data_IF_655859186414
#
_entry.id   IF_655859186414
#
_cell.length_a   1.000
_cell.length_b   1.000
_cell.length_c   1.000
_cell.angle_alpha   90.00
_cell.angle_beta   90.00
_cell.angle_gamma   90.00
#
_symmetry.space_group_name_H-M   'P 1'
#
loop_
_entity.id
_entity.type
_entity.pdbx_description
1 polymer ?
#
# COMPACT_ATOMS: atom_id res chain seq x y z
N UNK A 1 -37.34 -18.41 -27.40
CA UNK A 1 -36.74 -18.67 -25.99
C UNK A 1 -35.83 -18.05 -25.44
N UNK A 2 -35.77 -16.87 -24.38
CA UNK A 2 -35.17 -16.25 -23.98
C UNK A 2 -34.45 -16.43 -22.91
N UNK A 3 -32.83 -16.62 -23.21
CA UNK A 3 -32.41 -17.07 -22.14
C UNK A 3 -32.11 -16.17 -20.81
N UNK A 4 -32.47 -16.69 -19.53
CA UNK A 4 -32.43 -15.77 -18.57
C UNK A 4 -30.98 -15.85 -18.14
N UNK A 5 -30.85 -14.35 -17.98
CA UNK A 5 -29.22 -14.02 -17.78
C UNK A 5 -29.17 -14.81 -15.77
N UNK A 6 -27.63 -15.23 -15.28
CA UNK A 6 -27.86 -15.86 -14.78
C UNK A 6 -27.61 -15.09 -13.41
N UNK A 7 -28.77 -15.11 -12.48
CA UNK A 7 -28.42 -14.60 -11.28
C UNK A 7 -26.88 -14.48 -10.84
N UNK A 8 -26.82 -13.47 -10.04
CA UNK A 8 -25.71 -13.12 -9.36
C UNK A 8 -25.24 -14.32 -8.34
N UNK A 9 -24.57 -14.70 -7.89
CA UNK A 9 -24.89 -16.23 -6.75
C UNK A 9 -24.95 -14.77 -4.85
N UNK A 10 -25.78 -15.34 -4.17
CA UNK A 10 -25.87 -14.98 -3.41
C UNK A 10 -24.76 -14.53 -2.35
N UNK A 11 -24.86 -13.21 -2.21
CA UNK A 11 -23.64 -12.99 -1.34
C UNK A 11 -23.11 -13.72 -0.07
N UNK A 12 -21.94 -14.20 0.36
CA UNK A 12 -21.86 -15.04 1.52
C UNK A 12 -21.21 -14.02 2.25
N UNK A 13 -21.50 -14.55 3.81
CA UNK A 13 -20.83 -14.02 4.50
C UNK A 13 -19.63 -14.59 4.84
N UNK A 14 -18.15 -13.25 4.63
CA UNK A 14 -17.18 -13.99 4.68
C UNK A 14 -16.30 -14.01 5.81
N UNK A 15 -16.19 -13.18 6.92
CA UNK A 15 -15.35 -13.05 8.18
C UNK A 15 -16.33 -11.92 8.82
N UNK A 16 -16.38 -12.13 10.50
CA UNK A 16 -16.20 -10.94 11.55
C UNK A 16 -15.11 -10.61 11.57
N UNK A 17 -15.69 -8.81 11.81
CA UNK A 17 -14.25 -8.08 11.59
C UNK A 17 -14.40 -7.72 13.05
N UNK A 18 -13.30 -7.76 14.24
CA UNK A 18 -13.37 -7.09 15.26
C UNK A 18 -12.01 -6.10 15.50
N UNK A 19 -12.99 -4.42 15.59
CA UNK A 19 -12.47 -3.25 15.79
C UNK A 19 -11.78 -2.85 17.02
N UNK A 20 -10.88 -2.35 17.54
CA UNK A 20 -10.08 -1.97 18.74
C UNK A 20 -11.18 -1.21 19.77
N UNK A 21 -11.98 -0.80 19.04
CA UNK A 21 -13.17 -0.51 20.51
C UNK A 21 -14.37 -1.31 20.26
N UNK A 22 -14.21 -2.61 20.19
CA UNK A 22 -14.91 -4.05 20.66
C UNK A 22 -15.93 -3.89 19.69
N UNK A 23 -16.43 -3.44 18.76
CA UNK A 23 -17.44 -3.81 18.15
C UNK A 23 -17.15 -4.74 16.84
N UNK A 24 -17.95 -5.52 16.40
CA UNK A 24 -17.86 -6.71 15.70
C UNK A 24 -18.32 -6.29 14.22
N UNK A 25 -18.03 -6.35 13.08
CA UNK A 25 -18.89 -6.12 11.68
C UNK A 25 -18.69 -7.42 11.00
N UNK A 26 -20.10 -7.80 10.62
CA UNK A 26 -20.33 -9.13 9.74
C UNK A 26 -19.81 -8.31 8.40
N UNK A 27 -18.91 -8.98 7.04
CA UNK A 27 -19.22 -8.76 5.96
C UNK A 27 -19.45 -9.78 5.26
N UNK A 28 -20.43 -8.74 4.11
CA UNK A 28 -20.70 -9.79 2.90
C UNK A 28 -19.49 -9.39 1.64
N UNK A 29 -19.46 -10.72 0.70
CA UNK A 29 -18.94 -10.45 -0.71
C UNK A 29 -19.83 -11.45 -1.96
N UNK A 30 -19.70 -10.90 -2.90
CA UNK A 30 -20.15 -11.51 -4.04
C UNK A 30 -19.51 -10.96 -5.75
N UNK A 31 -19.22 -12.07 -6.15
CA UNK A 31 -19.12 -11.49 -7.43
C UNK A 31 -20.02 -11.01 -7.92
N UNK A 32 -19.65 -9.74 -8.76
CA UNK A 32 -20.51 -8.96 -9.81
C UNK A 32 -20.31 -9.00 -11.32
N UNK A 33 -20.85 -9.16 -12.15
CA UNK A 33 -20.61 -8.79 -13.66
C UNK A 33 -21.01 -7.17 -14.29
N UNK A 34 -20.10 -6.53 -14.69
CA UNK A 34 -20.50 -5.27 -14.84
C UNK A 34 -19.61 -4.75 -16.32
N UNK A 35 -20.15 -4.72 -17.43
CA UNK A 35 -19.57 -5.10 -18.69
C UNK A 35 -18.41 -5.66 -19.16
N UNK A 36 -17.11 -5.69 -19.31
CA UNK A 36 -15.68 -6.83 -19.61
C UNK A 36 -15.47 -7.38 -17.72
N UNK A 37 -15.78 -7.44 -16.90
CA UNK A 37 -16.09 -7.47 -15.97
C UNK A 37 -16.75 -8.41 -15.28
N UNK A 38 -16.32 -9.70 -14.70
CA UNK A 38 -16.50 -10.40 -14.13
C UNK A 38 -15.66 -11.90 -13.48
N UNK A 39 -16.58 -13.24 -13.34
CA UNK A 39 -15.56 -13.86 -12.59
C UNK A 39 -14.29 -15.02 -13.58
N UNK A 40 -14.98 -14.52 -14.67
CA UNK A 40 -14.62 -15.67 -15.66
C UNK A 40 -13.77 -14.64 -16.34
N UNK A 41 -13.66 -13.13 -16.04
CA UNK A 41 -12.81 -12.22 -16.98
C UNK A 41 -11.22 -12.36 -16.33
N UNK A 42 -10.53 -11.90 -17.08
CA UNK A 42 -8.91 -11.36 -16.57
C UNK A 42 -8.94 -10.70 -15.43
N UNK A 43 -10.17 -9.38 -15.67
CA UNK A 43 -10.22 -8.46 -14.10
C UNK A 43 -11.60 -9.15 -14.03
N UNK A 44 -11.84 -9.15 -12.47
CA UNK A 44 -12.48 -9.64 -11.81
C UNK A 44 -13.26 -8.49 -10.90
N UNK A 45 -14.81 -8.58 -11.07
CA UNK A 45 -15.41 -7.26 -9.91
C UNK A 45 -16.00 -7.88 -8.73
N UNK A 46 -15.48 -7.70 -7.43
CA UNK A 46 -15.89 -7.74 -6.51
C UNK A 46 -16.72 -6.60 -5.61
N UNK A 47 -17.98 -7.33 -5.12
CA UNK A 47 -18.69 -6.13 -4.14
C UNK A 47 -18.43 -7.01 -2.40
N UNK A 48 -17.88 -5.66 -2.06
CA UNK A 48 -17.89 -6.23 -0.58
C UNK A 48 -18.54 -5.33 0.37
N UNK A 49 -19.27 -5.33 1.25
CA UNK A 49 -20.74 -4.73 1.97
C UNK A 49 -20.81 -5.13 3.21
N UNK A 50 -21.26 -4.28 4.32
CA UNK A 50 -21.58 -4.40 5.48
C UNK A 50 -23.41 -4.79 5.24
N UNK A 51 -23.92 -4.64 4.17
CA UNK A 51 -25.15 -5.02 4.28
C UNK A 51 -25.86 -5.27 2.58
N UNK A 52 -26.01 -6.56 2.87
CA UNK A 52 -26.16 -6.35 0.62
C UNK A 52 -27.67 -6.59 0.46
N UNK A 53 -28.36 -6.20 1.32
CA UNK A 53 -29.85 -5.62 0.79
C UNK A 53 -29.56 -4.29 0.72
N UNK A 54 -29.45 -3.31 0.99
CA UNK A 54 -29.71 -1.51 0.95
C UNK A 54 -28.31 -1.32 0.34
N UNK A 55 -27.07 -1.87 0.32
CA UNK A 55 -25.57 -1.55 -0.36
C UNK A 55 -25.47 -0.21 0.29
N UNK A 56 -25.15 -0.09 1.41
CA UNK A 56 -24.76 1.51 2.08
C UNK A 56 -23.79 1.79 1.56
N UNK A 57 -23.70 3.10 1.35
CA UNK A 57 -22.51 4.07 0.15
C UNK A 57 -21.60 3.90 1.06
N UNK A 58 -21.32 4.31 2.19
CA UNK A 58 -19.77 4.43 2.58
C UNK A 58 -19.53 3.17 3.50
N UNK A 59 -20.11 2.15 3.26
CA UNK A 59 -19.96 0.53 4.01
C UNK A 59 -20.04 -0.50 2.63
N UNK A 60 -20.16 0.09 1.25
CA UNK A 60 -20.41 -1.03 0.00
C UNK A 60 -18.72 -0.49 -0.36
N UNK A 61 -18.10 -1.61 -0.92
CA UNK A 61 -16.74 -1.68 -1.65
C UNK A 61 -17.46 -2.37 -3.28
N UNK A 62 -16.77 -1.42 -4.21
CA UNK A 62 -16.27 -2.40 -6.14
C UNK A 62 -15.08 -2.41 -6.01
N UNK A 63 -14.64 -3.58 -6.33
CA UNK A 63 -13.16 -3.97 -6.10
C UNK A 63 -13.17 -4.71 -7.35
N UNK A 64 -12.37 -3.73 -8.16
CA UNK A 64 -11.76 -4.79 -9.47
C UNK A 64 -10.31 -5.55 -9.16
N UNK A 65 -10.07 -6.25 -9.60
CA UNK A 65 -8.92 -7.36 -9.38
C UNK A 65 -8.29 -8.00 -10.33
N UNK A 66 -7.21 -8.42 -10.90
CA UNK A 66 -6.30 -9.48 -11.64
C UNK A 66 -6.52 -10.48 -11.10
N UNK A 67 -6.74 -10.66 -9.63
CA UNK A 67 -6.57 -12.21 -9.25
C UNK A 67 -7.68 -13.15 -9.67
N UNK A 68 -7.47 -13.68 -10.29
CA UNK A 68 -8.79 -14.89 -10.82
C UNK A 68 -9.65 -15.71 -9.97
N UNK A 69 -10.46 -15.76 -10.26
CA UNK A 69 -11.37 -16.47 -9.57
C UNK A 69 -10.70 -18.22 -9.58
N UNK A 70 -11.07 -19.07 -7.98
CA UNK A 70 -10.50 -20.03 -7.86
C UNK A 70 -10.86 -21.08 -9.37
N UNK A 71 -12.03 -20.98 -9.42
CA UNK A 71 -13.25 -21.51 -10.57
C UNK A 71 -13.02 -21.05 -12.02
N UNK A 72 -12.35 -20.26 -12.23
CA UNK A 72 -12.26 -19.54 -13.57
C UNK A 72 -10.88 -20.23 -14.19
N UNK A 73 -11.49 -20.67 -15.93
CA UNK A 73 -10.85 -21.35 -16.56
C UNK A 73 -9.35 -20.59 -16.86
N UNK A 74 -9.31 -19.51 -17.17
CA UNK A 74 -8.05 -18.64 -16.73
C UNK A 74 -7.12 -18.88 -16.05
N UNK A 75 -7.42 -19.56 -14.96
CA UNK A 75 -6.86 -19.28 -13.42
C UNK A 75 -5.04 -19.73 -13.22
N UNK A 76 -5.20 -21.05 -14.01
CA UNK A 76 -3.91 -21.73 -14.70
C UNK A 76 -3.20 -21.37 -15.31
N UNK A 77 -3.53 -20.49 -16.41
CA UNK A 77 -2.49 -19.34 -17.08
C UNK A 77 -2.13 -17.81 -16.73
N UNK A 78 -3.02 -17.65 -15.32
CA UNK A 78 -2.83 -16.05 -14.99
C UNK A 78 -1.49 -15.84 -14.16
N UNK A 79 -0.61 -15.07 -14.34
CA UNK A 79 0.40 -14.90 -13.98
C UNK A 79 0.32 -14.43 -12.13
N UNK A 80 -0.92 -14.67 -11.59
CA UNK A 80 -1.45 -13.96 -9.95
C UNK A 80 -1.84 -16.03 -9.43
N UNK A 81 -1.77 -15.93 -8.46
CA UNK A 81 -2.46 -17.14 -7.62
C UNK A 81 -3.64 -16.67 -7.42
N UNK A 82 -4.92 -17.87 -8.09
CA UNK A 82 -6.28 -17.43 -7.37
C UNK A 82 -6.53 -16.92 -6.43
N UNK A 83 -7.59 -16.37 -6.02
CA UNK A 83 -8.11 -15.87 -4.90
C UNK A 83 -9.51 -15.79 -4.53
N UNK A 84 -10.18 -16.62 -3.38
CA UNK A 84 -11.29 -16.45 -3.52
C UNK A 84 -11.74 -14.79 -2.47
N UNK A 85 -13.29 -14.90 -2.31
CA UNK A 85 -13.67 -13.91 -1.41
C UNK A 85 -12.99 -13.13 -0.42
N UNK A 86 -12.45 -14.06 0.40
CA UNK A 86 -11.76 -13.72 1.65
C UNK A 86 -10.92 -13.24 1.92
N UNK A 87 -9.83 -13.75 0.90
CA UNK A 87 -8.86 -13.44 0.09
C UNK A 87 -8.40 -11.85 -0.21
N UNK A 88 -9.54 -11.40 -1.15
CA UNK A 88 -9.88 -10.23 -2.08
C UNK A 88 -9.71 -9.32 -0.78
N UNK A 89 -10.97 -9.53 0.15
CA UNK A 89 -11.68 -8.71 0.93
C UNK A 89 -10.49 -8.37 2.25
N UNK A 90 -9.54 -9.24 2.34
CA UNK A 90 -8.59 -9.41 3.24
C UNK A 90 -7.34 -8.93 2.57
N UNK A 91 -7.04 -8.81 1.52
CA UNK A 91 -5.86 -7.98 0.96
C UNK A 91 -6.44 -6.32 1.03
N UNK A 92 -7.59 -6.49 0.55
CA UNK A 92 -8.26 -4.80 0.80
C UNK A 92 -8.28 -4.24 1.69
N UNK A 93 -8.55 -5.30 3.11
CA UNK A 93 -8.57 -4.61 4.39
C UNK A 93 -7.14 -4.11 5.01
N UNK A 94 -5.81 -4.55 4.23
CA UNK A 94 -4.44 -4.08 4.48
C UNK A 94 -4.63 -2.78 3.86
N UNK A 95 -5.12 -2.07 3.01
CA UNK A 95 -5.00 -0.78 2.73
C UNK A 95 -4.79 0.15 3.67
N UNK A 96 -5.78 0.41 4.54
CA UNK A 96 -5.62 1.71 5.51
C UNK A 96 -4.21 1.59 6.19
N UNK A 97 -3.40 0.47 6.23
CA UNK A 97 -1.91 0.21 6.95
C UNK A 97 -0.92 1.12 6.37
N UNK A 98 -1.18 1.41 5.19
CA UNK A 98 0.08 2.20 4.30
C UNK A 98 -0.68 3.76 4.82
N UNK A 99 -1.70 3.90 5.40
CA UNK A 99 -2.03 5.32 5.96
C UNK A 99 -1.56 5.38 7.06
N UNK A 100 -1.33 4.36 8.59
CA UNK A 100 -1.15 4.02 9.50
C UNK A 100 0.43 4.41 9.36
N UNK A 101 0.99 3.83 8.18
CA UNK A 101 2.80 3.97 7.91
C UNK A 101 3.45 5.08 7.92
N UNK A 102 1.95 5.66 6.60
CA UNK A 102 3.12 7.17 6.99
C UNK A 102 3.21 7.85 8.02
N UNK A 103 1.93 8.21 9.22
CA UNK A 103 2.06 8.87 10.11
C UNK A 103 3.67 8.50 10.83
N UNK A 104 4.00 7.19 10.59
CA UNK A 104 5.41 6.99 11.74
C UNK A 104 6.52 7.24 10.91
N UNK A 105 5.93 7.37 9.68
CA UNK A 105 7.28 7.83 8.50
C UNK A 105 7.64 9.17 8.64
N UNK A 106 6.81 10.34 8.58
CA UNK A 106 6.15 12.19 8.41
C UNK A 106 6.61 12.05 9.75
N UNK A 107 6.16 11.75 11.13
CA UNK A 107 6.15 12.00 12.72
C UNK A 107 7.72 11.53 13.61
N UNK A 108 7.91 10.01 12.81
CA UNK A 108 9.00 10.07 13.49
C UNK A 108 10.17 9.26 12.86
N UNK A 109 10.49 9.14 11.93
CA UNK A 109 11.70 8.77 10.79
C UNK A 109 11.82 10.40 9.96
N UNK A 110 11.09 11.62 11.04
CA UNK A 110 11.79 12.76 10.74
C UNK A 110 11.65 12.90 9.03
N UNK A 111 10.84 12.30 8.05
CA UNK A 111 10.15 12.58 6.64
C UNK A 111 10.67 14.33 5.80
N UNK A 112 9.85 14.83 6.92
CA UNK A 112 9.68 16.38 7.20
C UNK A 112 11.03 16.99 7.20
N UNK A 113 11.54 16.72 7.96
CA UNK A 113 12.96 17.26 8.99
C UNK A 113 14.34 17.19 7.61
N UNK A 114 14.05 17.72 6.35
CA UNK A 114 15.09 18.22 5.38
C UNK A 114 15.88 18.97 5.32
N UNK A 115 15.55 19.95 6.18
CA UNK A 115 16.68 21.24 7.32
C UNK A 115 17.29 22.04 5.87
N UNK A 116 15.96 22.40 5.01
CA UNK A 116 16.95 23.59 3.76
C UNK A 116 17.85 22.97 3.25
N UNK A 117 17.73 21.43 2.39
CA UNK A 117 18.95 20.90 1.73
C UNK A 117 18.65 21.12 0.36
N UNK A 118 19.63 21.16 -0.40
CA UNK A 118 19.35 21.00 -1.93
C UNK A 118 18.39 20.13 -2.25
N UNK A 119 18.15 19.92 -3.70
CA UNK A 119 17.06 18.81 -4.12
C UNK A 119 17.86 17.55 -4.04
N UNK A 120 18.76 17.33 -4.30
CA UNK A 120 19.43 16.03 -4.00
C UNK A 120 19.53 15.68 -2.81
N UNK A 121 20.10 16.61 -2.11
CA UNK A 121 19.98 16.25 -0.59
C UNK A 121 19.01 15.77 -0.02
N UNK A 122 17.23 16.27 -0.53
CA UNK A 122 16.11 16.13 0.27
C UNK A 122 16.10 14.41 -0.39
N UNK A 123 16.15 14.18 -1.34
CA UNK A 123 15.95 13.38 -2.40
C UNK A 123 16.65 11.81 -1.63
N UNK A 124 17.72 12.19 -1.26
CA UNK A 124 18.66 11.22 -0.53
C UNK A 124 18.18 10.95 0.79
N UNK A 125 17.75 12.24 1.92
CA UNK A 125 17.18 12.01 2.73
C UNK A 125 15.74 10.96 2.81
N UNK A 126 14.75 11.33 1.96
CA UNK A 126 13.71 10.83 1.93
C UNK A 126 13.80 9.35 1.53
N UNK A 127 15.06 8.49 0.38
CA UNK A 127 15.44 6.90 0.11
C UNK A 127 15.49 6.58 1.62
N UNK A 128 16.50 7.41 2.41
CA UNK A 128 17.31 6.90 3.62
C UNK A 128 15.80 6.21 5.03
N UNK A 129 14.97 7.48 5.17
CA UNK A 129 14.04 7.48 5.64
C UNK A 129 12.93 6.22 5.60
N UNK A 130 13.04 6.34 4.16
CA UNK A 130 12.27 5.14 3.68
C UNK A 130 12.81 3.71 3.63
N UNK A 131 14.30 3.36 3.50
CA UNK A 131 15.36 2.24 3.95
C UNK A 131 14.90 2.17 5.41
N UNK A 132 15.10 2.96 6.29
CA UNK A 132 15.09 2.90 7.82
C UNK A 132 13.61 2.51 8.10
N UNK A 133 12.71 2.95 7.93
CA UNK A 133 11.35 2.10 8.03
C UNK A 133 11.25 1.08 7.38
N UNK A 134 11.48 0.23 6.12
CA UNK A 134 11.95 -0.76 6.00
C UNK A 134 12.79 -1.44 6.80
N UNK A 135 13.80 -1.33 7.65
CA UNK A 135 14.05 -2.07 7.88
C UNK A 135 13.77 -2.10 9.61
N UNK A 136 13.13 -1.10 10.14
CA UNK A 136 12.05 -0.67 11.12
C UNK A 136 11.11 -1.84 11.22
N UNK A 137 10.41 -1.87 10.27
CA UNK A 137 9.11 -2.78 9.68
C UNK A 137 9.44 -4.45 9.47
N UNK A 138 10.80 -4.77 9.25
CA UNK A 138 11.41 -5.99 8.71
C UNK A 138 11.41 -6.87 10.02
N UNK A 139 12.41 -5.86 11.06
CA UNK A 139 12.64 -5.85 12.93
C UNK A 139 11.19 -6.30 13.54
N UNK A 140 10.03 -5.75 13.18
CA UNK A 140 9.46 -5.71 14.21
C UNK A 140 8.46 -7.26 14.10
N UNK A 141 8.79 -7.82 13.09
CA UNK A 141 7.94 -8.97 12.82
C UNK A 141 9.21 -9.83 13.07
N UNK A 142 10.31 -9.80 13.16
CA UNK A 142 11.29 -10.98 13.83
C UNK A 142 10.98 -11.37 15.11
N UNK A 143 11.19 -12.43 14.80
CA UNK A 143 11.05 -13.32 16.31
C UNK A 143 12.05 -12.32 16.87
N UNK A 144 11.80 -12.10 18.49
CA UNK A 144 12.91 -11.41 19.27
C UNK A 144 13.53 -12.55 19.70
N UNK A 145 15.05 -11.97 19.07
CA UNK A 145 16.39 -12.36 19.58
C UNK A 145 16.72 -12.58 20.93
N UNK A 146 17.74 -13.26 21.65
CA UNK A 146 17.67 -12.90 22.91
C UNK A 146 18.22 -11.57 22.98
N UNK A 147 17.65 -10.98 23.90
CA UNK A 147 17.28 -9.65 24.64
C UNK A 147 19.40 -9.24 24.84
N UNK A 148 19.97 -8.90 24.27
CA UNK A 148 21.58 -8.67 24.83
C UNK A 148 21.32 -7.67 25.72
N UNK A 149 21.52 -8.12 26.55
CA UNK A 149 21.50 -7.08 28.58
C UNK A 149 22.59 -6.60 28.37
N UNK A 150 23.38 -6.79 27.63
CA UNK A 150 24.56 -5.81 27.14
C UNK A 150 24.68 -4.24 26.45
N UNK A 151 23.49 -4.38 25.50
CA UNK A 151 23.20 -3.23 25.00
C UNK A 151 22.49 -2.23 26.42
N UNK A 152 23.53 -1.08 25.83
CA UNK A 152 22.83 0.20 26.89
C UNK A 152 21.79 0.69 26.70
N UNK A 153 21.04 1.26 27.58
CA UNK A 153 19.75 1.75 28.08
C UNK A 153 19.68 2.89 27.41
N UNK A 154 18.86 3.36 26.42
CA UNK A 154 18.45 4.25 25.50
C UNK A 154 18.52 5.38 26.85
N UNK A 155 19.37 6.00 26.39
CA UNK A 155 19.58 7.38 27.05
C UNK A 155 18.54 8.30 27.60
N UNK A 156 17.88 8.64 28.36
CA UNK A 156 16.74 9.75 28.75
C UNK A 156 16.81 10.57 27.53
N UNK A 157 15.79 10.58 27.18
CA UNK A 157 15.90 11.80 25.98
C UNK A 157 14.93 13.35 26.66
N UNK A 158 16.34 13.76 27.30
CA UNK A 158 15.55 15.28 28.37
C UNK A 158 15.77 16.56 27.74
N UNK A 159 15.68 16.21 26.02
CA UNK A 159 15.78 17.30 25.30
C UNK A 159 14.18 17.96 25.01
N UNK A 160 13.81 19.11 25.30
CA UNK A 160 12.42 19.91 24.99
C UNK A 160 12.23 19.21 24.26
N UNK A 161 11.28 18.63 23.88
CA UNK A 161 10.14 18.91 22.41
C UNK A 161 10.11 19.73 22.16
N UNK A 162 10.37 20.01 20.66
CA UNK A 162 10.20 21.11 20.43
C UNK A 162 8.27 21.73 19.46
N UNK A 163 8.20 22.25 20.80
CA UNK A 163 6.93 22.83 21.09
C UNK A 163 6.51 23.77 19.27
N UNK A 164 5.06 23.58 19.11
CA UNK A 164 5.19 24.26 17.74
C UNK A 164 5.04 25.62 18.09
N UNK A 165 6.02 26.93 17.73
CA UNK A 165 5.55 27.93 17.50
C UNK A 165 4.88 28.61 16.64
N UNK A 166 4.22 29.74 16.87
CA UNK A 166 3.08 30.12 15.71
C UNK A 166 4.04 31.30 14.67
N UNK A 167 3.97 30.18 13.73
CA UNK A 167 5.19 31.43 12.78
C UNK A 167 4.58 31.91 11.54
N UNK A 168 5.02 33.45 11.18
CA UNK A 168 4.18 34.59 10.80
C UNK A 168 4.20 34.10 9.29
N UNK A 169 3.43 34.43 8.33
CA UNK A 169 3.25 33.97 6.90
C UNK A 169 4.31 34.44 6.30
N UNK A 170 4.76 33.33 5.69
CA UNK A 170 6.08 33.72 4.79
C UNK A 170 5.49 34.52 2.88
N UNK A 171 6.71 35.61 3.12
CA UNK A 171 6.33 36.37 1.90
C UNK A 171 6.08 35.20 0.51
N UNK A 172 4.61 35.74 -0.62
CA UNK A 172 4.71 34.62 -1.49
C UNK A 172 5.63 35.04 -2.73
N UNK A 173 6.94 34.45 -2.47
CA UNK A 173 7.50 34.69 -3.44
C UNK A 173 7.40 33.19 -4.77
N UNK A 174 6.60 33.14 -5.84
CA UNK A 174 6.37 31.98 -6.78
C UNK A 174 7.68 31.26 -7.22
N UNK A 175 7.78 30.28 -6.30
CA UNK A 175 9.31 29.36 -5.93
C UNK A 175 9.86 28.55 -7.25
N UNK A 176 8.84 28.10 -8.29
CA UNK A 176 8.68 27.71 -9.76
C UNK A 176 7.85 28.09 -10.64
N UNK A 177 7.71 29.04 -11.58
CA UNK A 177 6.97 28.74 -12.94
C UNK A 177 7.57 27.60 -13.72
N UNK A 178 6.00 27.18 -13.84
CA UNK A 178 5.90 25.62 -14.74
C UNK A 178 4.52 25.08 -14.17
N UNK A 179 3.43 24.92 -15.56
CA UNK A 179 2.41 23.84 -15.34
C UNK A 179 2.96 22.38 -15.03
N UNK A 180 2.80 22.00 -13.77
CA UNK A 180 2.72 20.61 -13.52
C UNK A 180 1.62 19.64 -13.97
N UNK A 181 1.99 19.45 -15.38
CA UNK A 181 0.33 18.28 -15.66
C UNK A 181 0.94 16.95 -15.33
N UNK A 182 -0.12 16.91 -14.13
CA UNK A 182 -1.06 16.07 -14.16
C UNK A 182 -0.18 15.38 -12.75
N UNK A 183 -0.73 14.92 -11.49
CA UNK A 183 -0.56 13.71 -10.56
C UNK A 183 -0.64 12.38 -11.35
N UNK A 184 0.95 12.41 -11.94
CA UNK A 184 0.81 10.75 -12.32
C UNK A 184 1.18 10.01 -10.81
N UNK A 185 0.60 9.09 -10.26
CA UNK A 185 0.76 8.00 -9.75
C UNK A 185 2.56 7.87 -10.03
N UNK A 186 3.23 7.86 -9.06
CA UNK A 186 4.97 7.67 -9.90
C UNK A 186 5.19 5.97 -10.16
N UNK A 187 5.09 5.62 -10.82
CA UNK A 187 5.39 4.25 -11.19
C UNK A 187 6.46 3.65 -10.27
N UNK A 188 6.17 2.86 -9.33
CA UNK A 188 7.27 2.54 -8.38
C UNK A 188 8.77 2.04 -9.39
N UNK A 189 8.78 2.01 -10.10
CA UNK A 189 10.17 1.31 -11.36
C UNK A 189 10.64 3.50 -11.19
N UNK A 190 9.80 3.93 -11.78
CA UNK A 190 10.16 5.16 -11.93
C UNK A 190 10.86 6.08 -10.68
N UNK A 191 9.93 5.76 -9.68
CA UNK A 191 10.72 6.05 -8.28
C UNK A 191 11.74 5.63 -7.43
N UNK A 192 12.20 4.16 -8.22
CA UNK A 192 13.17 3.83 -7.97
C UNK A 192 14.42 4.06 -8.71
N UNK A 193 13.97 4.32 -9.59
CA UNK A 193 15.36 4.87 -10.86
C UNK A 193 15.79 6.64 -10.30
N UNK A 194 14.67 7.34 -9.99
CA UNK A 194 14.90 8.29 -9.37
C UNK A 194 15.75 8.53 -8.02
N UNK A 195 15.70 7.22 -7.36
CA UNK A 195 16.32 7.39 -6.07
C UNK A 195 17.69 6.83 -6.38
N UNK A 196 17.83 6.03 -7.00
CA UNK A 196 19.23 5.44 -7.46
C UNK A 196 20.16 6.80 -8.33
N UNK A 197 19.34 7.21 -8.88
CA UNK A 197 20.42 8.66 -9.43
C UNK A 197 20.39 9.57 -8.89
N UNK A 198 19.60 9.70 -7.38
CA UNK A 198 19.71 10.88 -6.26
C UNK A 198 21.10 10.39 -5.85
N UNK A 199 21.24 8.95 -5.37
CA UNK A 199 22.63 8.98 -5.09
C UNK A 199 23.87 8.28 -5.69
N UNK A 200 23.70 8.46 -7.20
CA UNK A 200 24.93 7.71 -7.65
C UNK A 200 24.69 7.81 -9.35
N UNK A 201 25.54 8.42 -9.87
CA UNK A 201 25.42 8.55 -11.76
C UNK A 201 25.75 7.27 -12.34
N UNK A 202 26.13 6.41 -11.34
CA UNK A 202 26.56 4.66 -12.17
C UNK A 202 25.05 3.64 -12.41
N UNK A 203 24.91 2.91 -13.08
CA UNK A 203 24.04 1.91 -13.55
C UNK A 203 23.73 1.20 -12.30
N UNK A 204 22.96 1.00 -12.30
CA UNK A 204 22.04 0.25 -11.00
C UNK A 204 22.80 -1.21 -10.77
N UNK A 205 23.21 -2.18 -9.59
CA UNK A 205 23.47 -3.20 -9.68
C UNK A 205 22.37 -4.09 -10.41
N UNK A 206 23.10 -5.41 -10.82
CA UNK A 206 22.20 -6.25 -11.74
C UNK A 206 20.74 -6.13 -10.11
N UNK A 207 21.18 -6.75 -9.32
CA UNK A 207 19.55 -7.08 -8.56
C UNK A 207 18.57 -5.99 -8.29
N UNK A 208 19.60 -4.91 -8.24
CA UNK A 208 18.42 -3.48 -8.28
C UNK A 208 17.83 -3.69 -9.45
N UNK A 209 18.84 -3.82 -10.98
CA UNK A 209 18.14 -3.48 -12.22
C UNK A 209 16.71 -4.08 -12.17
N UNK A 210 16.97 -5.94 -11.77
CA UNK A 210 15.92 -6.75 -11.80
C UNK A 210 14.72 -6.75 -11.37
N UNK A 211 15.50 -5.87 -10.08
CA UNK A 211 13.51 -5.50 -8.98
C UNK A 211 12.90 -4.33 -10.09
N UNK A 212 13.49 -3.53 -10.74
CA UNK A 212 13.16 -1.80 -11.33
C UNK A 212 12.65 -2.83 -12.87
N UNK A 213 12.86 -3.66 -13.21
CA UNK A 213 12.61 -4.45 -14.44
C UNK A 213 11.13 -5.46 -13.95
N UNK A 214 11.36 -5.75 -13.33
CA UNK A 214 10.14 -6.85 -12.59
C UNK A 214 9.07 -6.11 -12.01
N UNK A 215 9.31 -5.06 -11.31
CA UNK A 215 8.08 -4.38 -11.03
C UNK A 215 7.85 -3.20 -12.35
N UNK A 216 8.57 -2.76 -13.44
CA UNK A 216 8.51 -2.30 -14.49
C UNK A 216 7.68 -2.88 -15.60
N UNK A 217 8.00 -4.55 -15.37
CA UNK A 217 6.61 -5.66 -16.09
C UNK A 217 5.58 -5.90 -15.47
N UNK A 218 5.25 -5.07 -14.34
CA UNK A 218 4.05 -5.42 -13.47
C UNK A 218 4.02 -6.27 -12.70
N UNK A 219 5.19 -7.26 -12.10
CA UNK A 219 5.57 -8.08 -11.04
C UNK A 219 4.99 -7.43 -9.77
N UNK A 220 4.44 -7.42 -8.74
CA UNK A 220 4.11 -6.94 -7.74
C UNK A 220 5.82 -7.06 -6.45
N UNK A 221 6.10 -6.60 -5.91
CA UNK A 221 7.32 -6.64 -4.92
C UNK A 221 6.09 -7.41 -3.88
N UNK A 222 6.52 -8.75 -3.59
CA UNK A 222 5.72 -9.53 -2.35
C UNK A 222 6.01 -9.02 -0.99
N UNK A 223 6.00 -7.87 -0.78
CA UNK A 223 6.33 -7.52 0.42
C UNK A 223 5.69 -8.31 2.06
N UNK A 224 4.88 -8.83 1.74
CA UNK A 224 3.47 -9.52 2.43
C UNK A 224 4.00 -11.07 2.66
N UNK A 225 4.63 -11.47 1.91
CA UNK A 225 4.26 -12.78 1.25
C UNK A 225 5.84 -13.46 2.80
N UNK A 226 5.55 -13.51 3.69
CA UNK A 226 6.27 -14.49 4.71
C UNK A 226 6.06 -16.06 4.14
N UNK A 227 7.00 -16.60 3.85
CA UNK A 227 7.30 -18.28 3.83
C UNK A 227 7.05 -18.47 5.48
#
# INVERSE_FOLDING_TARGET
MTARRPCPPAPRPLEERHFRDGHTETWWAADARLGGYGPDSPCRLVVATTDPASLPEKATRYLATNLPHPDAPHATTSPHPPADLAEIVRLYGLRPWIEQSYKQIKDELGWADFQVRSDRAIRRHQTLVNCAFSFCWDQWFAPPGPLDATAPDPCPNDGPERGTSPVPPAPTALLAQGLTRHPFLAHPAVTLNRWWRAWTDTDPPSELQALIDAVTTGHGIDLYRRI
#
